data_IF_486934110752
#
_entry.id   IF_486934110752
#
_cell.length_a   1.000
_cell.length_b   1.000
_cell.length_c   1.000
_cell.angle_alpha   90.00
_cell.angle_beta   90.00
_cell.angle_gamma   90.00
#
_symmetry.space_group_name_H-M   'P 1'
#
loop_
_entity.id
_entity.type
_entity.pdbx_description
1 polymer ?
#
# COMPACT_ATOMS: atom_id res chain seq x y z
N UNK A 1 -44.85 7.62 -34.23
CA UNK A 1 -43.60 6.88 -33.27
C UNK A 1 -42.99 7.44 -32.59
N UNK A 2 -42.35 6.58 -31.38
CA UNK A 2 -42.46 7.03 -29.81
C UNK A 2 -41.16 7.60 -29.68
N UNK A 3 -41.17 8.50 -28.34
CA UNK A 3 -40.27 9.27 -27.49
C UNK A 3 -40.56 8.77 -26.39
N UNK A 4 -39.90 7.18 -25.92
CA UNK A 4 -40.11 6.69 -24.56
C UNK A 4 -38.45 5.79 -24.91
N UNK A 5 -37.79 6.33 -23.65
CA UNK A 5 -36.86 5.70 -22.67
C UNK A 5 -35.82 5.87 -22.05
N UNK A 6 -35.55 6.95 -21.61
CA UNK A 6 -34.65 8.61 -20.92
C UNK A 6 -35.50 8.20 -19.52
N UNK A 7 -35.41 8.04 -18.26
CA UNK A 7 -35.60 7.87 -17.13
C UNK A 7 -36.55 6.93 -16.42
N UNK A 8 -35.94 5.82 -15.87
CA UNK A 8 -36.45 4.71 -14.97
C UNK A 8 -35.54 4.18 -14.98
N UNK A 9 -34.94 3.98 -13.24
CA UNK A 9 -35.29 3.32 -12.41
C UNK A 9 -34.56 3.91 -11.15
N UNK A 10 -35.41 5.19 -10.70
CA UNK A 10 -34.63 5.21 -9.19
C UNK A 10 -35.41 5.70 -8.06
N UNK A 11 -34.74 5.74 -6.85
CA UNK A 11 -35.82 5.46 -5.54
C UNK A 11 -36.91 4.37 -5.53
N UNK A 12 -36.48 3.69 -4.91
CA UNK A 12 -37.93 3.22 -3.30
C UNK A 12 -36.79 3.20 -2.10
N UNK A 13 -37.71 4.12 -0.72
CA UNK A 13 -36.99 4.63 -0.07
C UNK A 13 -37.99 4.10 1.25
N UNK A 14 -37.33 3.31 2.24
CA UNK A 14 -37.83 3.22 3.82
C UNK A 14 -38.94 2.01 3.70
N UNK A 15 -39.18 1.13 4.33
CA UNK A 15 -39.86 0.77 4.96
C UNK A 15 -39.05 -0.01 6.21
N UNK A 16 -39.22 -0.47 7.33
CA UNK A 16 -39.26 -1.36 8.42
C UNK A 16 -38.19 -1.22 8.96
N UNK A 17 -38.17 -1.06 10.16
CA UNK A 17 -37.48 -1.16 11.08
C UNK A 17 -37.20 -2.82 12.25
N UNK A 18 -36.42 -3.40 13.12
CA UNK A 18 -36.54 -4.49 14.15
C UNK A 18 -36.87 -5.43 14.17
N UNK A 19 -36.05 -6.62 14.85
CA UNK A 19 -35.66 -7.55 15.76
C UNK A 19 -34.44 -7.99 16.39
N UNK A 20 -33.53 -8.10 16.88
CA UNK A 20 -33.70 -8.28 17.97
C UNK A 20 -33.48 -9.35 18.54
N UNK A 21 -32.42 -10.20 19.42
CA UNK A 21 -31.96 -10.88 20.06
C UNK A 21 -31.94 -12.32 19.33
N UNK A 22 -30.60 -12.93 19.73
CA UNK A 22 -29.71 -14.19 20.39
C UNK A 22 -28.54 -14.12 20.10
N UNK A 23 -27.79 -14.58 21.36
CA UNK A 23 -27.67 -15.07 22.82
C UNK A 23 -26.01 -15.21 22.79
N UNK A 24 -25.74 -15.15 24.01
CA UNK A 24 -24.60 -15.14 25.14
C UNK A 24 -24.16 -16.36 25.85
N UNK A 25 -23.01 -16.58 25.95
CA UNK A 25 -21.92 -18.18 25.84
C UNK A 25 -21.33 -18.68 25.21
N UNK A 26 -20.19 -19.75 25.06
CA UNK A 26 -19.31 -19.94 26.21
C UNK A 26 -18.04 -19.03 26.56
N UNK A 27 -17.49 -19.05 27.63
CA UNK A 27 -16.48 -19.34 28.74
C UNK A 27 -15.19 -20.06 27.48
N UNK A 28 -13.93 -19.33 27.86
CA UNK A 28 -12.63 -19.94 27.56
C UNK A 28 -11.11 -19.40 28.53
N UNK A 29 -11.37 -19.32 29.70
CA UNK A 29 -10.14 -19.02 30.37
C UNK A 29 -9.52 -19.92 30.85
N UNK A 30 -7.71 -19.95 30.19
CA UNK A 30 -7.21 -21.16 30.90
C UNK A 30 -5.60 -20.27 31.46
N UNK A 31 -5.61 -19.63 32.17
CA UNK A 31 -4.59 -19.14 32.99
C UNK A 31 -3.40 -20.54 33.39
N UNK A 32 -2.17 -21.14 33.16
CA UNK A 32 -1.43 -22.17 33.82
C UNK A 32 -0.03 -21.82 33.89
N UNK A 33 0.12 -21.26 35.01
CA UNK A 33 1.23 -20.97 35.88
C UNK A 33 1.38 -21.73 37.47
N UNK A 34 1.58 -21.88 38.45
CA UNK A 34 3.24 -22.01 38.43
C UNK A 34 3.95 -23.24 38.85
N UNK A 35 5.03 -23.17 39.47
CA UNK A 35 5.88 -23.81 40.14
C UNK A 35 7.11 -24.45 39.92
N UNK A 36 7.99 -24.62 40.11
CA UNK A 36 9.21 -24.56 41.18
C UNK A 36 10.66 -24.01 41.12
N UNK A 37 11.07 -23.24 41.54
CA UNK A 37 12.82 -23.22 41.86
C UNK A 37 13.21 -23.10 43.17
N UNK A 38 14.42 -23.49 43.75
CA UNK A 38 15.71 -23.39 43.29
C UNK A 38 16.23 -24.99 43.48
N UNK A 39 17.92 -25.37 43.49
CA UNK A 39 18.82 -24.36 43.63
C UNK A 39 20.22 -24.93 42.28
N UNK A 40 20.53 -23.67 42.20
CA UNK A 40 22.12 -23.63 41.73
C UNK A 40 23.20 -25.41 41.15
N UNK A 41 23.93 -24.98 40.06
CA UNK A 41 24.87 -25.23 39.87
C UNK A 41 25.72 -24.43 39.28
N UNK A 42 26.80 -23.86 39.74
CA UNK A 42 27.86 -22.86 39.10
C UNK A 42 29.04 -23.55 38.59
N UNK A 43 29.72 -22.82 37.43
CA UNK A 43 31.21 -23.23 36.73
C UNK A 43 30.87 -24.92 35.77
N UNK A 44 31.34 -24.22 35.28
CA UNK A 44 32.67 -24.39 34.04
C UNK A 44 32.31 -23.94 32.51
N UNK A 45 33.24 -22.74 32.15
CA UNK A 45 33.25 -21.99 30.98
C UNK A 45 34.13 -22.51 30.27
N UNK A 46 33.63 -24.10 29.47
CA UNK A 46 35.26 -24.25 28.47
C UNK A 46 35.43 -23.40 27.55
N UNK A 47 36.19 -22.64 27.58
CA UNK A 47 37.23 -21.72 26.32
C UNK A 47 37.06 -22.57 25.40
N UNK A 48 36.01 -22.67 24.27
CA UNK A 48 35.97 -22.85 22.64
C UNK A 48 36.76 -22.09 21.68
N UNK A 49 38.03 -21.50 22.27
CA UNK A 49 38.69 -20.76 21.83
C UNK A 49 38.42 -20.92 19.94
N UNK A 50 37.29 -20.67 19.09
CA UNK A 50 37.61 -20.16 17.96
C UNK A 50 38.67 -19.47 17.02
N UNK A 51 39.80 -19.47 16.76
CA UNK A 51 40.63 -19.13 16.41
C UNK A 51 40.17 -19.06 14.90
N UNK A 52 39.34 -17.73 14.84
CA UNK A 52 38.75 -16.79 13.52
C UNK A 52 40.18 -15.92 13.41
N UNK A 53 41.06 -16.53 12.20
CA UNK A 53 42.48 -15.94 11.67
C UNK A 53 41.58 -14.47 10.93
N UNK A 54 41.95 -13.92 11.07
CA UNK A 54 41.06 -12.37 11.02
C UNK A 54 40.74 -12.32 9.61
N UNK A 55 39.43 -12.53 8.93
CA UNK A 55 39.21 -11.44 8.19
C UNK A 55 38.37 -9.95 8.74
N UNK A 56 39.75 -9.70 8.47
CA UNK A 56 39.93 -7.49 8.99
C UNK A 56 39.10 -7.08 7.98
N UNK A 57 37.77 -7.17 8.18
CA UNK A 57 37.11 -6.16 7.53
C UNK A 57 37.11 -4.74 8.15
N UNK A 58 38.29 -4.61 8.46
CA UNK A 58 38.57 -2.99 8.02
C UNK A 58 37.66 -1.91 6.84
N UNK A 59 36.42 -1.88 6.72
CA UNK A 59 35.72 -1.35 5.86
C UNK A 59 34.85 -0.25 6.76
N UNK A 60 35.74 0.66 7.26
CA UNK A 60 35.86 2.33 7.51
C UNK A 60 35.17 3.08 5.74
N UNK A 61 34.25 2.56 5.39
CA UNK A 61 33.42 2.46 4.20
C UNK A 61 32.49 3.40 4.79
N UNK A 62 32.96 4.80 5.13
CA UNK A 62 32.16 5.75 4.93
C UNK A 62 31.47 6.07 3.50
N UNK A 63 30.16 5.57 3.39
CA UNK A 63 29.63 5.48 2.42
C UNK A 63 29.26 7.10 1.77
N UNK A 64 30.68 7.69 0.82
CA UNK A 64 30.13 9.07 0.47
C UNK A 64 29.19 9.52 -0.59
N UNK A 65 28.02 9.77 0.31
CA UNK A 65 26.76 9.93 -0.29
C UNK A 65 26.90 10.77 -1.70
N UNK A 66 27.89 11.99 -1.58
CA UNK A 66 28.47 12.93 -2.50
C UNK A 66 29.25 12.42 -3.74
N UNK A 67 29.92 10.76 -3.15
CA UNK A 67 30.34 10.29 -4.48
C UNK A 67 29.67 9.12 -4.68
N UNK A 68 28.36 8.86 -4.77
CA UNK A 68 27.91 7.80 -5.66
C UNK A 68 27.27 8.92 -6.94
N UNK A 69 27.10 7.84 -8.01
CA UNK A 69 26.57 8.49 -9.22
C UNK A 69 24.97 8.01 -9.02
N UNK A 70 24.58 9.67 -9.38
CA UNK A 70 23.40 9.77 -9.14
C UNK A 70 22.25 9.25 -9.51
N UNK A 71 21.67 8.16 -8.98
CA UNK A 71 21.00 7.17 -9.31
C UNK A 71 19.80 7.71 -10.61
N UNK A 72 19.47 7.29 -11.81
CA UNK A 72 18.61 7.85 -12.74
C UNK A 72 17.90 7.38 -12.68
N UNK A 73 17.18 8.15 -11.51
CA UNK A 73 15.88 7.76 -11.38
C UNK A 73 15.06 8.26 -12.92
N UNK A 74 14.27 7.90 -13.33
CA UNK A 74 13.31 8.09 -14.98
C UNK A 74 12.57 9.69 -14.60
N UNK A 75 12.76 10.44 -15.33
CA UNK A 75 12.46 11.93 -14.88
C UNK A 75 10.84 11.47 -14.79
N UNK A 76 10.39 11.47 -13.71
CA UNK A 76 8.93 11.74 -13.42
C UNK A 76 8.12 12.49 -14.49
N UNK A 77 6.16 12.22 -14.32
CA UNK A 77 5.57 13.48 -15.26
C UNK A 77 6.06 14.67 -15.09
N UNK A 78 5.52 15.30 -16.16
CA UNK A 78 6.28 17.09 -15.94
C UNK A 78 4.70 18.05 -15.60
N UNK A 79 4.03 17.29 -16.03
CA UNK A 79 2.40 17.74 -15.47
C UNK A 79 1.40 16.67 -14.76
N UNK A 80 0.41 17.63 -14.02
CA UNK A 80 -0.28 16.70 -13.33
C UNK A 80 -1.11 16.00 -14.22
N UNK A 81 -1.54 16.35 -15.35
CA UNK A 81 -2.46 15.40 -16.27
C UNK A 81 -1.85 14.52 -16.97
N UNK A 82 -0.31 14.37 -17.42
CA UNK A 82 0.26 13.14 -17.75
C UNK A 82 0.98 12.18 -16.59
N UNK A 83 0.44 12.42 -15.44
CA UNK A 83 0.88 11.97 -14.30
C UNK A 83 -0.07 10.88 -13.59
N UNK A 84 -1.74 11.32 -13.74
CA UNK A 84 -2.74 11.04 -13.83
C UNK A 84 -3.11 9.94 -14.89
N UNK A 85 -2.48 10.70 -16.16
CA UNK A 85 -2.83 9.41 -17.39
C UNK A 85 -2.45 8.01 -17.37
N UNK A 86 -0.69 8.40 -16.28
CA UNK A 86 0.49 7.45 -16.38
C UNK A 86 -0.15 6.28 -15.34
N UNK A 87 -0.76 7.10 -13.95
CA UNK A 87 -1.14 6.34 -12.99
C UNK A 87 -2.76 5.48 -13.32
N UNK A 88 -3.48 6.09 -13.74
CA UNK A 88 -4.18 5.06 -14.95
C UNK A 88 -4.03 3.90 -15.53
N UNK A 89 -2.70 4.31 -16.45
CA UNK A 89 -2.45 3.38 -17.27
C UNK A 89 -1.40 1.99 -16.48
N UNK A 90 -1.03 2.21 -15.51
CA UNK A 90 -0.22 1.58 -14.44
C UNK A 90 -1.35 0.93 -13.82
N UNK A 91 -2.04 1.12 -12.96
CA UNK A 91 -3.58 0.72 -12.46
C UNK A 91 -4.14 -0.69 -13.33
N UNK A 92 -4.32 0.34 -14.87
CA UNK A 92 -4.87 -1.17 -15.49
C UNK A 92 -4.18 -2.10 -15.87
N UNK A 93 -2.77 -1.80 -15.85
CA UNK A 93 -1.60 -2.94 -15.94
C UNK A 93 -1.50 -3.65 -14.98
N UNK A 94 -1.40 -3.47 -14.07
CA UNK A 94 -1.40 -4.27 -12.57
C UNK A 94 -3.34 -4.95 -12.46
N UNK A 95 -3.95 -4.01 -12.05
CA UNK A 95 -5.22 -5.43 -12.30
C UNK A 95 -4.95 -6.28 -13.34
N UNK A 96 -4.81 -6.11 -14.69
CA UNK A 96 -4.76 -7.19 -15.24
C UNK A 96 -3.41 -8.02 -15.27
N UNK A 97 -2.66 -7.81 -14.29
CA UNK A 97 -1.71 -8.96 -14.16
C UNK A 97 -2.02 -9.94 -13.17
N UNK A 98 -3.02 -9.20 -11.64
CA UNK A 98 -3.53 -10.07 -10.76
C UNK A 98 -4.61 -10.65 -11.51
N UNK A 99 -5.72 -10.19 -12.42
CA UNK A 99 -6.41 -10.99 -13.11
C UNK A 99 -6.33 -12.34 -14.02
N UNK A 100 -4.71 -11.97 -14.69
CA UNK A 100 -4.05 -13.20 -15.85
C UNK A 100 -3.27 -14.08 -14.33
N UNK A 101 -3.33 -13.71 -13.39
CA UNK A 101 -2.27 -14.66 -12.75
C UNK A 101 -1.18 -14.67 -12.88
N UNK A 102 0.00 -13.41 -13.69
CA UNK A 102 0.80 -12.89 -13.74
C UNK A 102 1.20 -11.96 -12.93
N UNK A 103 1.70 -12.10 -11.65
CA UNK A 103 1.90 -11.21 -10.86
C UNK A 103 3.35 -10.96 -11.24
N UNK A 104 4.38 -11.66 -11.58
CA UNK A 104 5.90 -11.29 -11.61
C UNK A 104 6.11 -10.45 -12.49
N UNK A 105 5.03 -10.73 -13.43
CA UNK A 105 5.26 -9.68 -15.13
C UNK A 105 4.76 -7.84 -14.51
N UNK A 106 4.26 -7.56 -13.55
CA UNK A 106 3.99 -6.51 -12.95
C UNK A 106 4.50 -5.92 -11.78
N UNK A 107 5.53 -6.95 -10.89
CA UNK A 107 5.93 -6.67 -9.52
C UNK A 107 6.70 -5.35 -9.51
N UNK A 108 7.40 -5.30 -11.00
CA UNK A 108 8.13 -3.74 -10.68
C UNK A 108 7.51 -2.22 -11.46
N UNK A 109 6.27 -2.50 -11.65
CA UNK A 109 4.64 -1.41 -12.06
C UNK A 109 4.50 -1.19 -10.61
N UNK A 110 4.29 -2.28 -9.63
CA UNK A 110 4.16 -1.89 -8.23
C UNK A 110 5.24 -1.77 -7.22
N UNK A 111 6.46 -1.79 -7.46
CA UNK A 111 7.45 -0.86 -7.16
C UNK A 111 6.74 0.90 -7.63
N UNK A 112 7.59 0.42 -8.91
CA UNK A 112 7.03 1.94 -9.68
C UNK A 112 5.95 3.34 -9.14
N UNK A 113 4.61 2.71 -9.07
CA UNK A 113 3.70 3.40 -8.54
C UNK A 113 3.88 4.16 -7.67
N UNK A 114 4.36 3.94 -6.93
CA UNK A 114 5.10 4.44 -5.65
C UNK A 114 5.91 5.95 -5.65
N UNK A 115 6.58 5.82 -6.58
CA UNK A 115 7.30 7.27 -7.23
C UNK A 115 6.76 8.09 -7.84
N UNK A 116 5.82 7.53 -8.88
CA UNK A 116 4.79 8.16 -9.53
C UNK A 116 3.64 8.89 -8.33
N UNK A 117 3.39 8.40 -7.57
CA UNK A 117 2.60 8.94 -6.56
C UNK A 117 2.93 10.05 -5.39
N UNK A 118 4.42 9.90 -5.58
CA UNK A 118 5.00 11.12 -4.62
C UNK A 118 5.05 12.19 -5.77
N UNK A 119 5.73 11.96 -7.07
CA UNK A 119 5.79 13.06 -8.38
C UNK A 119 3.73 13.49 -7.91
N UNK A 120 2.94 12.56 -7.79
CA UNK A 120 1.47 13.27 -8.12
C UNK A 120 1.06 14.06 -6.64
N UNK A 121 1.46 13.51 -5.41
CA UNK A 121 1.56 14.70 -4.53
C UNK A 121 2.22 16.27 -4.48
N UNK A 122 3.65 16.13 -5.44
CA UNK A 122 4.33 17.05 -5.67
C UNK A 122 3.67 18.28 -6.41
N UNK A 123 3.19 18.12 -7.38
CA UNK A 123 2.17 18.00 -8.73
C UNK A 123 1.24 18.76 -8.54
N UNK A 124 0.28 17.97 -7.17
CA UNK A 124 -0.50 18.35 -6.88
C UNK A 124 -0.72 19.55 -6.03
N UNK A 125 0.13 19.61 -5.35
CA UNK A 125 0.73 20.54 -4.00
C UNK A 125 1.40 22.09 -4.93
N UNK A 126 1.88 22.19 -5.88
CA UNK A 126 2.11 22.75 -6.70
C UNK A 126 1.28 23.47 -8.02
N UNK A 127 0.05 22.34 -8.14
CA UNK A 127 -1.00 23.08 -8.97
C UNK A 127 -2.00 23.96 -8.74
N UNK A 128 -2.09 25.15 -10.03
CA UNK A 128 -3.41 26.52 -9.53
C UNK A 128 -4.63 25.40 -9.35
N UNK A 129 -4.72 24.29 -8.91
CA UNK A 129 -6.02 23.91 -8.54
C UNK A 129 -6.26 24.19 -7.63
N UNK A 130 -7.59 24.23 -6.79
CA UNK A 130 -8.39 25.42 -5.49
C UNK A 130 -8.62 24.23 -4.40
N UNK A 131 -8.10 24.51 -3.04
CA UNK A 131 -7.34 23.87 -2.12
C UNK A 131 -8.51 22.69 -1.55
N UNK A 132 -9.81 22.47 -1.93
CA UNK A 132 -10.77 21.48 -1.90
C UNK A 132 -10.13 20.13 -2.70
N UNK A 133 -9.52 20.69 -4.05
CA UNK A 133 -9.64 19.98 -5.20
C UNK A 133 -7.92 19.49 -4.58
N UNK A 134 -7.16 20.35 -3.82
CA UNK A 134 -6.06 19.75 -3.73
C UNK A 134 -6.14 18.91 -2.25
N UNK A 135 -6.88 18.83 -1.60
CA UNK A 135 -7.14 18.25 -0.22
C UNK A 135 -8.03 16.99 -0.83
N UNK A 136 -8.66 16.80 -1.87
CA UNK A 136 -9.39 15.63 -2.15
C UNK A 136 -8.38 14.68 -3.40
N UNK A 137 -7.45 15.67 -3.74
CA UNK A 137 -6.34 14.68 -4.82
C UNK A 137 -5.43 14.07 -3.42
N UNK A 138 -4.73 15.15 -2.46
CA UNK A 138 -4.26 14.56 -1.81
C UNK A 138 -4.57 13.00 -0.62
N UNK A 139 -5.99 13.03 -0.18
CA UNK A 139 -6.66 11.59 0.21
C UNK A 139 -7.08 10.94 -0.84
N UNK A 140 -6.60 10.92 -2.02
CA UNK A 140 -6.66 10.12 -3.05
C UNK A 140 -5.49 9.21 -3.51
N UNK A 141 -4.59 10.03 -3.42
CA UNK A 141 -2.97 9.56 -3.07
C UNK A 141 -2.90 8.86 -1.92
N UNK A 142 -2.78 9.63 -0.78
CA UNK A 142 -3.17 8.88 0.47
C UNK A 142 -3.73 7.41 0.35
N UNK A 143 -4.86 7.23 -0.23
CA UNK A 143 -5.41 5.75 -0.23
C UNK A 143 -5.15 4.85 -1.00
N UNK A 144 -4.41 6.07 -2.68
CA UNK A 144 -3.42 4.97 -2.96
C UNK A 144 -1.93 4.28 -2.56
N UNK A 145 -1.21 5.08 -2.27
CA UNK A 145 -0.16 4.39 -1.22
C UNK A 145 -0.28 3.47 -0.24
N UNK A 146 -1.71 3.92 0.71
CA UNK A 146 -1.88 2.48 1.67
C UNK A 146 -2.41 1.22 0.73
N UNK A 147 -3.01 1.35 -0.32
CA UNK A 147 -3.72 -0.02 -1.20
C UNK A 147 -2.86 -0.69 -2.08
N UNK A 148 -2.19 0.25 -2.42
CA UNK A 148 -0.56 -0.67 -3.07
C UNK A 148 0.35 -1.05 -2.18
N UNK A 149 0.79 -0.42 -1.66
CA UNK A 149 1.72 -0.89 0.19
C UNK A 149 1.46 -1.67 0.50
N UNK A 150 -0.15 -2.36 0.60
CA UNK A 150 -0.88 -3.25 1.04
C UNK A 150 -0.39 -4.00 0.51
N UNK A 151 -0.64 -4.17 -0.91
CA UNK A 151 -0.54 -5.24 -1.75
C UNK A 151 0.68 -5.53 -1.98
N UNK A 152 2.03 -4.85 -2.17
CA UNK A 152 3.28 -4.90 -2.60
C UNK A 152 3.82 -6.00 -1.05
N UNK A 153 3.32 -5.49 -0.25
CA UNK A 153 4.05 -6.24 1.55
C UNK A 153 3.55 -7.64 1.43
N UNK A 154 1.97 -7.84 0.92
CA UNK A 154 1.37 -9.16 0.71
C UNK A 154 2.43 -10.31 -0.37
N UNK A 155 2.43 -9.54 -1.20
CA UNK A 155 3.79 -9.92 -2.70
C UNK A 155 5.08 -10.77 -1.55
N UNK A 156 5.37 -9.40 -0.72
CA UNK A 156 6.47 -9.44 -0.55
C UNK A 156 6.96 -10.75 0.53
N UNK A 157 5.23 -11.14 1.29
CA UNK A 157 5.69 -12.17 2.32
C UNK A 157 5.05 -11.50 4.21
N UNK A 158 4.87 -10.22 4.20
CA UNK A 158 4.80 -9.66 4.92
C UNK A 158 3.09 -9.30 5.08
N UNK A 159 2.63 -9.13 6.09
CA UNK A 159 1.66 -8.13 6.25
C UNK A 159 0.98 -7.51 5.63
N UNK A 160 -0.19 -8.06 4.95
CA UNK A 160 -0.79 -6.98 3.98
C UNK A 160 -2.00 -7.63 3.20
N UNK A 161 -2.49 -7.29 1.84
CA UNK A 161 -3.81 -7.68 1.41
C UNK A 161 -4.00 -8.23 0.37
N UNK A 162 -4.79 -8.96 -0.12
CA UNK A 162 -4.88 -9.43 -1.71
C UNK A 162 -5.45 -7.87 -2.44
N UNK A 163 -4.97 -7.95 -3.87
CA UNK A 163 -5.59 -6.96 -4.54
C UNK A 163 -6.82 -6.65 -4.84
N UNK A 164 -7.24 -7.87 -5.01
CA UNK A 164 -9.09 -7.60 -4.90
C UNK A 164 -9.64 -7.34 -3.59
N UNK A 165 -9.36 -7.09 -2.23
CA UNK A 165 -9.89 -6.46 -0.70
C UNK A 165 -9.87 -5.21 -1.41
N UNK A 166 -8.27 -4.42 -1.86
CA UNK A 166 -8.63 -3.38 -2.37
C UNK A 166 -8.51 -2.37 -3.54
N UNK A 167 -8.86 -3.32 -4.39
CA UNK A 167 -9.35 -2.89 -6.00
C UNK A 167 -10.69 -1.52 -5.96
N UNK A 168 -11.36 -1.85 -5.33
CA UNK A 168 -12.74 -0.98 -5.51
C UNK A 168 -11.83 0.54 -5.01
N UNK A 169 -10.90 0.42 -3.47
CA UNK A 169 -10.64 1.52 -2.99
C UNK A 169 -9.86 1.96 -4.36
N UNK A 170 -8.99 1.45 -5.04
CA UNK A 170 -7.89 1.74 -5.79
C UNK A 170 -8.55 2.25 -6.68
N UNK A 171 -9.53 1.98 -7.50
CA UNK A 171 -10.43 2.72 -8.25
C UNK A 171 -11.09 3.85 -7.94
N UNK A 172 -11.71 3.86 -7.06
CA UNK A 172 -12.52 5.01 -6.70
C UNK A 172 -11.13 5.78 -6.26
N UNK A 173 -10.17 6.13 -5.74
CA UNK A 173 -8.79 6.97 -5.83
C UNK A 173 -8.63 7.94 -7.07
N UNK A 174 -8.18 6.49 -8.38
CA UNK A 174 -7.99 6.71 -9.40
C UNK A 174 -9.23 7.77 -10.11
N UNK A 175 -10.33 7.07 -9.84
CA UNK A 175 -11.59 8.19 -10.34
C UNK A 175 -11.91 9.19 -9.91
N UNK A 176 -11.23 9.48 -8.65
CA UNK A 176 -11.17 11.06 -7.73
C UNK A 176 -10.06 11.97 -8.40
N UNK A 177 -9.21 11.19 -9.10
CA UNK A 177 -7.50 12.11 -9.89
C UNK A 177 -8.01 12.27 -11.00
N UNK A 178 -8.57 10.96 -12.10
CA UNK A 178 -8.78 11.46 -13.51
C UNK A 178 -10.15 12.27 -13.80
N UNK A 179 -11.36 12.39 -11.97
CA UNK A 179 -12.15 13.43 -12.38
C UNK A 179 -12.10 15.02 -11.71
N UNK A 180 -10.53 15.26 -11.80
CA UNK A 180 -9.99 16.99 -11.41
C UNK A 180 -10.36 17.81 -12.65
N UNK A 181 -11.03 19.09 -12.64
CA UNK A 181 -10.75 19.87 -13.63
C UNK A 181 -9.55 20.46 -13.26
N UNK A 182 -8.39 19.73 -14.06
CA UNK A 182 -6.99 20.22 -14.36
C UNK A 182 -6.95 22.07 -15.49
N UNK A 183 -6.45 22.91 -15.11
CA UNK A 183 -6.33 24.07 -15.55
C UNK A 183 -6.23 23.96 -17.25
#
# INVERSE_FOLDING_TARGET
MSRLNWLANSTRFCVAMTVLAYAITITGCRQSTPTDTPPASEHDHDDHDHDHAGHDHDHDHEIDIDSLPAIDTPAGPATLSEGIEQLASMQDAIAKGFADDDVDSIHGQLHSIGGLLEHLESLTASSDLPAEAKEKAGKAIDSLFDAFGDVDAKLHGDTGKDYSDVSDKIDEAVKTLTGLKLP
#
